data_IF_107071897875
#
_entry.id   IF_107071897875
#
_cell.length_a   1.000
_cell.length_b   1.000
_cell.length_c   1.000
_cell.angle_alpha   90.00
_cell.angle_beta   90.00
_cell.angle_gamma   90.00
#
_symmetry.space_group_name_H-M   'P 1'
#
loop_
_entity.id
_entity.type
_entity.pdbx_description
1 polymer ?
#
# COMPACT_ATOMS: atom_id res chain seq x y z
N UNK A 1 -25.15 23.76 6.74
CA UNK A 1 -23.90 23.14 6.87
C UNK A 1 -22.68 24.52 6.88
N UNK A 2 -21.70 24.53 7.38
CA UNK A 2 -20.96 25.14 7.19
C UNK A 2 -19.86 25.46 6.21
N UNK A 3 -19.42 24.50 5.91
CA UNK A 3 -18.42 24.09 4.66
C UNK A 3 -19.21 24.35 2.61
N UNK A 4 -20.81 24.25 2.83
CA UNK A 4 -21.23 23.53 1.73
C UNK A 4 -20.79 24.91 0.80
N UNK A 5 -20.50 24.26 -0.71
CA UNK A 5 -20.11 25.13 -1.56
C UNK A 5 -21.30 24.77 -2.94
N UNK A 6 -21.66 25.83 -3.40
CA UNK A 6 -22.59 25.30 -4.19
C UNK A 6 -21.84 25.25 -5.79
N UNK A 7 -21.88 24.35 -6.99
CA UNK A 7 -21.45 24.41 -8.22
C UNK A 7 -22.50 24.59 -9.28
N UNK A 8 -22.38 25.50 -10.12
CA UNK A 8 -23.56 25.99 -10.98
C UNK A 8 -23.33 25.52 -12.44
N UNK A 9 -22.11 24.46 -12.50
CA UNK A 9 -22.04 24.04 -13.79
C UNK A 9 -22.53 22.72 -14.01
N UNK A 10 -22.51 21.99 -12.18
CA UNK A 10 -22.19 20.00 -12.13
C UNK A 10 -24.02 20.34 -11.62
N UNK A 11 -24.46 21.40 -11.34
CA UNK A 11 -25.57 21.38 -9.92
C UNK A 11 -26.04 20.73 -9.10
N UNK A 12 -24.22 20.89 -8.49
CA UNK A 12 -23.54 19.92 -7.31
C UNK A 12 -23.41 20.94 -5.85
N UNK A 13 -23.42 20.24 -4.84
CA UNK A 13 -22.70 20.52 -3.67
C UNK A 13 -21.78 19.81 -3.35
N UNK A 14 -20.88 20.92 -3.20
CA UNK A 14 -19.52 20.08 -2.51
C UNK A 14 -19.65 20.24 -0.97
N UNK A 15 -19.11 20.04 -0.18
CA UNK A 15 -18.60 19.97 1.54
C UNK A 15 -17.67 19.29 1.81
N UNK A 16 -17.24 19.63 3.17
CA UNK A 16 -15.90 19.33 4.19
C UNK A 16 -16.74 17.74 4.61
N UNK A 17 -16.17 16.77 4.10
CA UNK A 17 -16.06 15.41 5.01
C UNK A 17 -16.28 15.75 6.38
N UNK A 18 -15.82 17.04 7.46
CA UNK A 18 -16.04 16.87 8.77
C UNK A 18 -17.67 17.18 9.23
N UNK A 19 -18.19 17.92 8.04
CA UNK A 19 -20.15 18.12 8.12
C UNK A 19 -20.74 16.67 7.81
N UNK A 20 -19.96 15.51 7.43
CA UNK A 20 -20.48 14.66 6.65
C UNK A 20 -21.34 13.85 8.15
N UNK A 21 -21.38 13.82 9.13
CA UNK A 21 -22.35 13.47 10.18
C UNK A 21 -23.56 14.58 10.08
N UNK A 22 -23.76 15.68 10.62
CA UNK A 22 -23.97 16.72 10.16
C UNK A 22 -24.89 16.80 9.42
N UNK A 23 -24.40 16.58 7.72
CA UNK A 23 -25.69 16.72 6.66
C UNK A 23 -26.65 15.27 6.93
N UNK A 24 -25.73 14.29 6.88
CA UNK A 24 -26.78 12.70 7.38
C UNK A 24 -27.94 12.67 8.58
N UNK A 25 -27.99 13.29 9.52
CA UNK A 25 -28.51 13.89 10.62
C UNK A 25 -29.26 14.71 10.13
N UNK A 26 -29.32 15.25 9.35
CA UNK A 26 -30.23 16.35 8.93
C UNK A 26 -31.18 15.90 7.63
N UNK A 27 -30.40 14.66 6.91
CA UNK A 27 -31.13 14.32 6.10
C UNK A 27 -32.23 13.38 6.52
N UNK A 28 -32.06 12.76 7.88
CA UNK A 28 -32.25 11.54 7.91
C UNK A 28 -33.97 11.97 8.35
N UNK A 29 -34.53 13.52 8.80
CA UNK A 29 -35.26 13.37 9.13
C UNK A 29 -36.53 13.91 8.22
N UNK A 30 -36.38 13.36 6.90
CA UNK A 30 -37.08 13.56 6.19
C UNK A 30 -37.38 12.13 5.54
N UNK A 31 -38.46 11.62 5.49
CA UNK A 31 -38.66 9.83 5.83
C UNK A 31 -39.00 9.81 3.92
N UNK A 32 -39.01 10.98 3.02
CA UNK A 32 -39.33 10.87 1.76
C UNK A 32 -37.86 10.23 0.89
N UNK A 33 -36.85 10.48 1.56
CA UNK A 33 -35.32 10.89 1.13
C UNK A 33 -34.84 8.92 1.24
N UNK A 34 -34.28 8.58 0.10
CA UNK A 34 -33.93 7.58 -0.02
C UNK A 34 -31.80 7.91 0.30
N UNK A 35 -30.85 7.65 1.42
CA UNK A 35 -29.85 7.55 1.44
C UNK A 35 -28.77 7.12 1.42
N UNK A 36 -27.80 6.48 0.45
CA UNK A 36 -27.07 5.86 0.59
C UNK A 36 -25.84 6.12 1.27
N UNK A 37 -25.56 5.53 2.77
CA UNK A 37 -24.65 6.59 3.40
C UNK A 37 -22.97 5.74 3.01
N UNK A 38 -21.80 6.42 2.95
CA UNK A 38 -20.89 5.90 2.75
C UNK A 38 -20.20 5.25 4.01
N UNK A 39 -19.55 4.40 3.86
CA UNK A 39 -19.05 3.27 4.83
C UNK A 39 -17.99 4.19 6.01
N UNK A 40 -18.58 3.95 7.09
CA UNK A 40 -17.37 4.69 8.04
C UNK A 40 -16.10 4.52 8.20
N UNK A 41 -15.67 3.28 7.29
CA UNK A 41 -14.34 3.11 7.12
C UNK A 41 -13.27 4.56 5.97
N UNK A 42 -14.25 4.70 5.46
CA UNK A 42 -14.05 5.94 4.19
C UNK A 42 -13.75 6.90 4.93
N UNK A 43 -15.54 7.39 5.86
CA UNK A 43 -15.31 8.73 6.88
C UNK A 43 -14.29 8.79 7.18
N UNK A 44 -13.68 8.08 8.26
CA UNK A 44 -12.71 7.70 9.67
C UNK A 44 -11.51 8.31 8.65
N UNK A 45 -11.20 7.14 7.68
CA UNK A 45 -9.91 7.46 7.15
C UNK A 45 -9.65 8.99 6.53
N UNK A 46 -10.21 9.24 5.83
CA UNK A 46 -10.30 11.10 5.39
C UNK A 46 -10.43 11.84 6.77
N UNK A 47 -11.03 11.44 7.83
CA UNK A 47 -10.97 12.68 9.16
C UNK A 47 -9.37 12.61 9.55
N UNK A 48 -8.97 11.12 9.88
CA UNK A 48 -7.37 10.68 10.23
C UNK A 48 -6.76 11.92 9.09
N UNK A 49 -6.35 11.29 7.84
CA UNK A 49 -5.38 11.87 6.88
C UNK A 49 -5.27 13.45 6.73
N UNK A 50 -6.31 13.73 7.56
CA UNK A 50 -6.21 15.59 7.74
C UNK A 50 -5.11 16.03 9.05
N UNK A 51 -4.97 15.30 9.41
CA UNK A 51 -4.20 15.22 11.02
C UNK A 51 -3.05 14.79 10.34
N UNK A 52 -2.74 14.30 9.75
CA UNK A 52 -1.24 13.47 9.19
C UNK A 52 -0.66 14.39 8.31
N UNK A 53 -1.31 14.90 7.06
CA UNK A 53 -0.74 15.53 6.28
C UNK A 53 0.45 17.22 6.65
N UNK A 54 -0.01 17.35 7.99
CA UNK A 54 0.16 19.21 8.49
C UNK A 54 1.60 18.87 9.34
N UNK A 55 1.76 17.57 10.08
CA UNK A 55 2.93 17.66 10.86
C UNK A 55 4.06 17.13 10.53
N UNK A 56 4.49 17.00 8.81
CA UNK A 56 5.74 16.15 8.66
C UNK A 56 6.59 16.08 7.71
N UNK A 57 7.15 17.62 7.80
CA UNK A 57 8.41 18.37 6.89
C UNK A 57 9.90 17.34 8.13
N UNK A 58 10.05 16.63 7.59
CA UNK A 58 11.65 15.97 8.01
C UNK A 58 12.39 15.68 7.16
N UNK A 59 13.58 16.19 7.11
CA UNK A 59 14.16 15.20 5.86
C UNK A 59 15.12 13.84 6.73
N UNK A 60 13.93 13.24 6.12
CA UNK A 60 14.38 11.74 6.40
C UNK A 60 15.66 11.15 5.88
N UNK A 61 16.76 10.85 7.11
CA UNK A 61 17.68 9.66 6.63
C UNK A 61 17.08 8.79 6.19
N UNK A 62 16.91 8.75 4.67
CA UNK A 62 16.67 7.43 3.53
C UNK A 62 17.69 6.20 4.03
N UNK A 63 17.53 5.52 5.19
CA UNK A 63 18.64 4.45 5.15
C UNK A 63 17.59 3.25 4.56
N UNK A 64 18.49 3.26 3.15
CA UNK A 64 17.80 1.45 1.82
C UNK A 64 18.83 1.45 1.50
N UNK A 65 18.84 0.09 1.14
CA UNK A 65 19.77 -0.69 -0.07
C UNK A 65 20.57 0.38 -0.53
N UNK A 66 22.12 0.43 -0.13
CA UNK A 66 22.84 1.28 -1.67
C UNK A 66 22.43 1.17 -3.32
N UNK A 67 22.07 0.43 -3.61
CA UNK A 67 22.06 0.02 -4.82
C UNK A 67 20.76 0.57 -5.77
N UNK A 68 19.56 0.21 -4.47
CA UNK A 68 18.16 1.08 -4.42
C UNK A 68 18.16 2.18 -4.43
N UNK A 69 18.98 2.82 -3.56
CA UNK A 69 19.24 4.57 -3.19
C UNK A 69 19.76 4.95 -4.55
N UNK A 70 20.67 5.01 -5.06
CA UNK A 70 21.35 5.11 -6.06
C UNK A 70 20.82 4.65 -7.61
N UNK A 71 19.66 4.20 -7.90
CA UNK A 71 18.80 3.82 -8.46
C UNK A 71 17.42 4.62 -8.88
N UNK A 72 17.02 4.79 -7.61
CA UNK A 72 15.76 5.50 -7.60
C UNK A 72 16.24 6.85 -8.07
N UNK A 73 14.70 7.50 -9.19
CA UNK A 73 14.50 8.71 -9.43
C UNK A 73 13.77 9.67 -8.52
N UNK A 74 13.43 10.78 -8.86
CA UNK A 74 13.55 12.09 -8.09
C UNK A 74 11.69 11.49 -7.92
N UNK A 75 10.78 11.43 -8.62
CA UNK A 75 9.58 10.94 -8.30
C UNK A 75 9.40 9.96 -7.52
N UNK A 76 10.49 8.58 -7.77
CA UNK A 76 10.14 7.48 -6.69
C UNK A 76 11.06 7.56 -5.22
N UNK A 77 11.77 8.49 -5.24
CA UNK A 77 12.30 9.14 -3.51
C UNK A 77 10.80 10.11 -2.93
N UNK A 78 10.21 11.00 -3.92
CA UNK A 78 9.30 11.41 -3.53
C UNK A 78 7.95 10.04 -2.98
N UNK A 79 7.82 9.26 -4.03
CA UNK A 79 6.76 8.03 -3.18
C UNK A 79 7.31 6.98 -1.74
N UNK A 80 8.00 7.02 -1.78
CA UNK A 80 9.05 6.53 -0.66
C UNK A 80 9.01 7.04 0.35
N UNK A 81 8.90 9.13 0.07
CA UNK A 81 8.77 9.56 1.69
C UNK A 81 7.28 9.54 1.87
N UNK A 82 6.91 9.50 0.79
CA UNK A 82 5.23 9.48 0.94
C UNK A 82 4.81 8.07 1.78
N UNK A 83 5.39 7.14 0.84
CA UNK A 83 4.90 5.57 2.26
C UNK A 83 5.76 5.88 3.73
N UNK A 84 6.91 6.54 3.83
CA UNK A 84 7.16 6.74 5.24
C UNK A 84 6.29 7.30 6.65
N UNK A 85 5.88 8.74 5.49
CA UNK A 85 5.04 9.34 6.28
C UNK A 85 3.42 8.59 6.51
N UNK A 86 3.24 7.98 5.21
CA UNK A 86 1.92 7.33 5.52
C UNK A 86 2.40 5.49 6.78
N UNK A 87 3.14 5.69 7.44
CA UNK A 87 3.47 4.39 7.99
C UNK A 87 3.47 3.64 6.98
N UNK A 88 4.27 3.22 5.75
CA UNK A 88 4.21 1.78 4.57
C UNK A 88 3.26 2.00 4.17
N UNK A 89 2.02 2.49 4.50
CA UNK A 89 0.47 2.01 3.67
C UNK A 89 0.33 3.25 2.32
N UNK A 90 0.50 2.76 1.46
CA UNK A 90 0.54 3.67 0.28
C UNK A 90 -0.40 2.60 -1.31
N UNK A 91 -0.82 2.95 -2.25
CA UNK A 91 -1.32 2.41 -3.44
C UNK A 91 -0.57 3.22 -4.51
N UNK A 92 0.62 2.31 -4.92
CA UNK A 92 1.52 2.15 -6.32
C UNK A 92 0.72 2.44 -7.51
N UNK A 93 0.13 3.33 -8.44
CA UNK A 93 -0.85 3.59 -9.42
C UNK A 93 -0.20 3.97 -10.67
N UNK A 94 1.35 4.06 -10.87
CA UNK A 94 1.90 4.95 -11.89
C UNK A 94 1.84 4.15 -13.20
N UNK A 95 1.90 4.61 -14.31
CA UNK A 95 1.92 3.49 -15.46
C UNK A 95 2.98 3.04 -16.04
N UNK A 96 2.36 1.83 -16.46
CA UNK A 96 3.51 0.62 -16.65
C UNK A 96 4.69 1.15 -17.41
N UNK A 97 5.72 0.44 -16.65
CA UNK A 97 7.09 0.99 -16.93
C UNK A 97 7.89 1.68 -15.93
N UNK A 98 7.06 2.61 -15.42
CA UNK A 98 7.81 3.61 -13.96
C UNK A 98 8.35 3.11 -13.59
N UNK A 99 8.79 1.56 -12.94
CA UNK A 99 9.64 1.13 -12.02
C UNK A 99 9.14 1.03 -10.65
N UNK A 100 7.46 0.57 -10.92
CA UNK A 100 6.64 0.62 -9.63
C UNK A 100 7.49 -0.52 -8.53
N UNK A 101 7.97 -1.92 -9.05
CA UNK A 101 8.73 -2.92 -8.31
C UNK A 101 9.49 -2.06 -7.79
N UNK A 102 10.70 -1.49 -8.26
CA UNK A 102 11.78 -0.73 -7.46
C UNK A 102 11.15 -0.01 -6.33
N UNK A 103 10.24 0.65 -6.71
CA UNK A 103 9.59 1.26 -5.50
C UNK A 103 8.90 0.40 -4.32
N UNK A 104 8.74 -0.04 -4.57
CA UNK A 104 7.61 -1.21 -3.85
C UNK A 104 8.95 -2.11 -2.99
N UNK A 105 10.39 -2.40 -3.63
CA UNK A 105 11.60 -2.67 -3.15
C UNK A 105 12.10 -1.77 -2.24
N UNK A 106 11.97 -0.57 -2.57
CA UNK A 106 12.38 0.75 -1.69
C UNK A 106 11.55 0.77 -0.58
N UNK A 107 10.42 0.56 -0.66
CA UNK A 107 9.70 0.59 0.75
C UNK A 107 10.32 -0.67 1.49
N UNK A 108 10.32 -1.54 1.27
CA UNK A 108 10.31 -3.03 2.12
C UNK A 108 12.07 -2.74 2.69
N UNK A 109 12.72 -2.06 1.42
CA UNK A 109 14.53 -1.69 2.21
C UNK A 109 14.28 -0.97 3.08
N UNK A 110 13.72 0.23 3.39
CA UNK A 110 13.60 1.08 4.65
C UNK A 110 13.06 0.29 5.69
N UNK A 111 11.93 -0.40 6.02
CA UNK A 111 11.22 -1.22 7.08
C UNK A 111 12.13 -2.60 7.29
N UNK A 112 13.48 -2.54 7.02
CA UNK A 112 14.36 -3.64 6.98
C UNK A 112 14.32 -4.52 8.71
N UNK A 113 13.76 -3.42 9.27
CA UNK A 113 14.16 -3.89 10.64
C UNK A 113 12.78 -5.13 10.83
N UNK A 114 11.72 -4.73 10.09
CA UNK A 114 10.36 -5.26 10.19
C UNK A 114 10.42 -6.67 9.56
N UNK A 115 11.39 -7.00 8.68
CA UNK A 115 11.26 -8.47 8.12
C UNK A 115 11.35 -9.46 8.92
N UNK A 116 10.73 -10.99 8.50
CA UNK A 116 10.72 -11.15 6.90
C UNK A 116 9.51 -10.22 6.10
N UNK A 117 9.50 -10.16 5.26
CA UNK A 117 8.38 -9.24 3.80
C UNK A 117 7.51 -10.28 2.86
N UNK A 118 6.63 -10.48 2.39
CA UNK A 118 5.52 -10.97 1.89
C UNK A 118 5.08 -10.13 0.18
N UNK A 119 5.17 -10.87 -0.46
CA UNK A 119 5.48 -10.56 -1.96
C UNK A 119 4.17 -11.19 -2.61
N UNK A 120 2.96 -10.70 -3.32
CA UNK A 120 1.61 -11.48 -3.79
C UNK A 120 1.95 -11.02 -4.83
N UNK A 121 1.73 -12.17 -5.59
CA UNK A 121 1.30 -11.39 -7.46
C UNK A 121 0.68 -12.39 -7.96
N UNK A 122 0.55 -12.20 -9.42
CA UNK A 122 0.11 -13.59 -10.43
C UNK A 122 1.40 -14.55 -10.40
N UNK A 123 0.58 -15.78 -10.71
CA UNK A 123 1.70 -17.19 -10.64
C UNK A 123 2.59 -16.70 -11.78
N UNK A 124 2.69 -16.18 -13.05
CA UNK A 124 3.36 -15.78 -14.11
C UNK A 124 4.61 -14.79 -13.19
N UNK A 125 4.12 -13.86 -12.93
CA UNK A 125 5.37 -13.02 -12.31
C UNK A 125 6.36 -13.14 -11.29
N UNK A 126 6.14 -14.21 -10.55
CA UNK A 126 6.86 -14.98 -9.41
C UNK A 126 8.39 -14.96 -9.57
N UNK A 127 8.61 -15.10 -10.72
CA UNK A 127 10.07 -15.59 -11.75
C UNK A 127 10.49 -13.99 -11.85
N UNK A 128 9.39 -13.38 -11.81
CA UNK A 128 10.17 -11.81 -12.45
C UNK A 128 10.56 -10.80 -11.20
N UNK A 129 9.35 -11.43 -10.09
CA UNK A 129 10.12 -10.93 -8.63
C UNK A 129 10.96 -11.47 -7.92
N UNK A 130 11.82 -12.44 -8.28
CA UNK A 130 12.90 -13.06 -8.02
C UNK A 130 13.41 -12.49 -8.35
N UNK A 131 13.74 -12.71 -9.80
CA UNK A 131 15.00 -11.36 -10.51
C UNK A 131 14.87 -10.15 -10.06
N UNK A 132 14.15 -9.27 -9.92
CA UNK A 132 14.02 -8.21 -9.14
C UNK A 132 14.20 -8.26 -7.62
N UNK A 133 14.42 -9.15 -6.80
CA UNK A 133 15.04 -9.03 -5.44
C UNK A 133 16.25 -9.36 -5.44
N UNK A 134 17.12 -10.09 -6.09
CA UNK A 134 18.33 -10.84 -6.68
C UNK A 134 19.12 -9.36 -7.19
N UNK A 135 18.31 -8.70 -8.44
CA UNK A 135 19.14 -7.83 -8.80
C UNK A 135 19.18 -6.12 -8.15
N UNK A 136 18.24 -6.24 -7.22
CA UNK A 136 18.42 -4.89 -6.39
C UNK A 136 18.83 -4.63 -4.97
N UNK A 137 18.64 -5.98 -4.34
CA UNK A 137 19.31 -6.14 -2.88
C UNK A 137 20.95 -6.63 -3.06
N UNK A 138 21.67 -5.96 -2.38
CA UNK A 138 23.15 -6.30 -2.39
C UNK A 138 23.22 -7.13 -1.58
N UNK A 139 22.98 -7.42 0.03
CA UNK A 139 22.98 -8.07 1.00
C UNK A 139 22.18 -9.53 1.07
N UNK A 140 21.33 -9.79 -0.14
CA UNK A 140 20.05 -10.83 -0.10
C UNK A 140 20.72 -11.55 -1.21
N UNK A 141 20.93 -12.87 -0.74
CA UNK A 141 21.31 -14.60 -1.57
C UNK A 141 20.04 -15.01 -1.59
N UNK A 142 19.86 -15.49 -3.27
CA UNK A 142 19.02 -16.77 -3.52
C UNK A 142 18.33 -17.56 -2.29
N UNK A 143 19.21 -18.11 -1.04
CA UNK A 143 18.96 -18.80 -0.18
C UNK A 143 18.08 -18.19 0.95
N UNK A 144 18.15 -16.46 0.91
CA UNK A 144 17.18 -15.76 1.62
C UNK A 144 16.05 -15.60 1.33
N UNK A 145 15.40 -16.00 -0.02
CA UNK A 145 14.42 -16.44 -0.69
C UNK A 145 13.73 -17.41 -1.01
N UNK A 146 11.99 -17.53 -0.58
CA UNK A 146 11.61 -18.68 -1.12
C UNK A 146 10.52 -18.36 -1.98
N UNK A 147 10.55 -18.71 -2.90
CA UNK A 147 9.02 -19.02 -4.25
C UNK A 147 8.05 -19.78 -3.84
N UNK A 148 6.85 -19.47 -3.14
CA UNK A 148 6.05 -20.69 -2.70
C UNK A 148 5.50 -21.37 -4.24
N UNK A 149 5.64 -22.41 -4.10
CA UNK A 149 4.57 -23.30 -5.33
C UNK A 149 4.38 -24.51 -4.85
N UNK A 150 4.57 -25.39 -3.87
CA UNK A 150 3.97 -26.47 -3.41
C UNK A 150 3.15 -25.88 -1.66
N UNK A 151 2.42 -27.15 -1.16
CA UNK A 151 1.80 -27.11 0.24
C UNK A 151 2.50 -27.07 1.43
N UNK A 152 3.88 -27.45 1.04
CA UNK A 152 4.92 -27.69 2.11
C UNK A 152 5.05 -26.80 3.34
N UNK A 153 5.62 -27.25 4.14
CA UNK A 153 6.45 -26.22 5.31
C UNK A 153 7.26 -25.49 4.53
N UNK A 154 6.93 -23.85 5.12
CA UNK A 154 7.84 -22.94 4.66
C UNK A 154 8.83 -22.90 5.44
N UNK A 155 10.14 -23.00 4.87
CA UNK A 155 11.73 -22.40 5.48
C UNK A 155 11.21 -21.18 5.85
N UNK A 156 12.20 -21.10 7.43
CA UNK A 156 12.21 -19.67 7.39
C UNK A 156 13.05 -18.64 6.96
N UNK A 157 12.30 -17.83 6.27
CA UNK A 157 13.54 -16.89 5.28
C UNK A 157 13.43 -15.40 5.64
N UNK A 158 13.79 -14.85 5.01
CA UNK A 158 13.45 -13.11 4.50
C UNK A 158 12.71 -12.76 3.75
N UNK A 159 12.41 -13.46 2.58
CA UNK A 159 11.75 -12.90 1.77
C UNK A 159 10.42 -14.08 0.66
N UNK A 160 9.49 -13.67 0.79
CA UNK A 160 8.79 -14.94 -0.04
C UNK A 160 7.52 -14.07 -0.78
N UNK A 161 7.76 -14.85 -2.08
CA UNK A 161 6.95 -14.46 -2.98
C UNK A 161 5.99 -16.02 -3.25
N UNK A 162 4.71 -15.20 -3.42
CA UNK A 162 3.72 -16.22 -3.22
C UNK A 162 2.34 -16.08 -4.44
N UNK A 163 1.66 -16.52 -4.83
CA UNK A 163 0.40 -16.58 -6.15
C UNK A 163 -0.69 -16.29 -5.32
N UNK A 164 -1.57 -15.03 -5.89
CA UNK A 164 -2.75 -15.28 -5.10
C UNK A 164 -3.45 -16.60 -4.65
N UNK A 165 -3.72 -17.44 -6.29
CA UNK A 165 -3.99 -18.65 -6.07
C UNK A 165 -3.64 -20.05 -4.72
N UNK A 166 -2.22 -19.41 -4.33
CA UNK A 166 -1.57 -19.79 -3.61
C UNK A 166 -1.70 -19.97 -2.18
N UNK A 167 -2.29 -18.42 -2.17
CA UNK A 167 -2.13 -17.74 -0.41
C UNK A 167 -3.49 -18.54 -0.43
N UNK A 168 -4.41 -18.63 -1.21
CA UNK A 168 -5.46 -19.14 -0.67
C UNK A 168 -5.20 -20.66 0.36
N UNK A 169 -4.74 -21.31 -0.38
CA UNK A 169 -3.90 -22.54 -0.05
C UNK A 169 -3.60 -23.23 1.14
N UNK A 170 -2.77 -22.04 1.27
CA UNK A 170 -1.60 -21.96 2.25
C UNK A 170 -1.76 -21.06 3.58
N UNK A 171 -3.07 -20.10 3.31
CA UNK A 171 -3.41 -19.00 4.30
C UNK A 171 -3.06 -19.22 5.85
N UNK A 172 -3.57 -20.35 6.13
CA UNK A 172 -3.16 -20.76 7.54
C UNK A 172 -1.67 -20.82 7.99
N UNK A 173 -0.99 -21.32 7.19
CA UNK A 173 0.31 -20.90 7.54
C UNK A 173 1.11 -20.15 7.51
N UNK A 174 0.68 -19.17 6.14
CA UNK A 174 1.13 -17.76 6.13
C UNK A 174 1.02 -16.74 7.20
N UNK A 175 -0.50 -16.59 7.33
CA UNK A 175 -1.24 -15.80 8.52
C UNK A 175 -0.67 -16.23 10.40
N UNK A 176 -0.29 -17.44 10.65
CA UNK A 176 0.94 -17.98 11.44
C UNK A 176 2.24 -17.04 11.49
N UNK A 177 3.09 -16.47 10.17
CA UNK A 177 3.83 -15.78 10.15
C UNK A 177 3.87 -14.63 10.29
N UNK A 178 3.06 -13.99 10.44
CA UNK A 178 2.56 -12.78 11.04
C UNK A 178 3.42 -11.77 10.55
N UNK A 179 3.63 -12.00 9.06
CA UNK A 179 3.97 -10.60 7.71
C UNK A 179 3.69 -9.35 8.61
N UNK A 180 4.91 -8.58 8.80
CA UNK A 180 4.78 -7.12 8.65
C UNK A 180 4.61 -5.80 7.22
N UNK A 181 5.11 -6.25 6.33
CA UNK A 181 5.27 -5.78 5.21
C UNK A 181 4.55 -6.99 4.08
N UNK A 182 4.07 -6.14 3.47
CA UNK A 182 2.96 -7.13 2.30
C UNK A 182 3.45 -6.73 1.32
N UNK A 183 3.32 -7.16 -0.09
CA UNK A 183 3.72 -6.21 -1.21
C UNK A 183 2.56 -6.86 -2.41
N UNK A 184 1.49 -6.39 -2.66
CA UNK A 184 0.78 -7.29 -2.93
C UNK A 184 0.29 -6.36 -4.75
N UNK A 185 0.67 -7.29 -5.79
CA UNK A 185 0.72 -6.86 -7.37
C UNK A 185 -0.86 -6.77 -8.00
N UNK A 186 -1.81 -5.97 -8.06
CA UNK A 186 -2.90 -6.41 -8.59
C UNK A 186 -2.73 -6.09 -10.16
N UNK A 187 -3.37 -7.12 -11.09
CA UNK A 187 -3.39 -6.59 -12.46
C UNK A 187 -4.62 -6.26 -12.37
N UNK A 188 -4.43 -5.01 -13.55
CA UNK A 188 -6.03 -4.45 -14.04
C UNK A 188 -6.80 -5.87 -15.15
N UNK A 189 -7.54 -6.44 -15.05
CA UNK A 189 -7.97 -6.68 -15.95
C UNK A 189 -8.68 -6.39 -17.04
#
# INVERSE_FOLDING_TARGET
MPTKIYDKKDKSWSFDISDYFNLLASLKKNPILLIEEISPYIINTFLQDRKKSVAIQTDFNIEIDEKIKKALYPYQVDCLKKAIQNEGRLLIADEMGLGKTLQALAIASYYRSEWPFLIVCTASLKLSWLKSVNDWFSTIKTHDVTVISTVEILPQKLIYIISYNMLNRVYKTIKNMNFKIIIAVCKKN
#
